data_IF_007142681518
#
_entry.id   IF_007142681518
#
_cell.length_a   1.000
_cell.length_b   1.000
_cell.length_c   1.000
_cell.angle_alpha   90.00
_cell.angle_beta   90.00
_cell.angle_gamma   90.00
#
_symmetry.space_group_name_H-M   'P 1'
#
loop_
_entity.id
_entity.type
_entity.pdbx_description
1 polymer ?
#
# COMPACT_ATOMS: atom_id res chain seq x y z
N UNK A 1 4.60 -15.86 -28.20
CA UNK A 1 5.04 -15.75 -26.93
C UNK A 1 5.84 -14.72 -26.98
N UNK A 2 7.06 -15.04 -27.66
CA UNK A 2 8.61 -14.39 -27.53
C UNK A 2 8.45 -12.66 -28.19
N UNK A 3 7.39 -12.43 -29.48
CA UNK A 3 7.34 -10.69 -29.29
C UNK A 3 6.38 -9.93 -28.50
N UNK A 4 5.25 -10.53 -27.78
CA UNK A 4 4.84 -10.23 -26.82
C UNK A 4 5.55 -10.17 -25.58
N UNK A 5 6.31 -10.85 -25.12
CA UNK A 5 7.40 -10.70 -23.82
C UNK A 5 8.28 -9.59 -24.39
N UNK A 6 9.09 -9.72 -25.17
CA UNK A 6 9.82 -8.38 -25.78
C UNK A 6 8.99 -6.96 -26.02
N UNK A 7 7.49 -6.92 -26.51
CA UNK A 7 6.90 -5.98 -26.03
C UNK A 7 6.73 -5.56 -24.89
N UNK A 8 6.08 -6.35 -23.77
CA UNK A 8 5.75 -6.46 -22.30
C UNK A 8 7.03 -6.10 -21.64
N UNK A 9 8.19 -6.57 -22.48
CA UNK A 9 9.55 -5.90 -21.46
C UNK A 9 10.11 -4.41 -21.62
N UNK A 10 9.60 -4.16 -23.18
CA UNK A 10 10.19 -2.70 -23.52
C UNK A 10 9.38 -1.69 -22.90
N UNK A 11 7.93 -1.98 -22.55
CA UNK A 11 7.38 -1.10 -22.10
C UNK A 11 7.54 -0.71 -20.42
N UNK A 12 7.71 -2.30 -20.01
CA UNK A 12 8.38 -2.23 -18.71
C UNK A 12 9.02 -1.29 -17.98
N UNK A 13 10.78 -1.90 -19.04
CA UNK A 13 11.78 -1.03 -18.54
C UNK A 13 11.64 0.52 -19.12
N UNK A 14 10.58 0.83 -19.72
CA UNK A 14 10.34 2.38 -20.03
C UNK A 14 9.44 2.98 -18.96
N UNK A 15 8.23 2.46 -18.40
CA UNK A 15 7.23 2.95 -17.25
C UNK A 15 7.58 2.28 -16.10
N UNK A 16 8.57 1.77 -15.76
CA UNK A 16 8.92 1.36 -14.26
C UNK A 16 10.47 1.47 -14.32
N UNK A 17 11.28 2.48 -15.80
CA UNK A 17 12.57 2.73 -15.82
C UNK A 17 12.30 4.14 -14.96
N UNK A 18 13.85 4.76 -15.47
CA UNK A 18 14.14 5.74 -14.65
C UNK A 18 13.01 6.83 -14.75
N UNK A 19 12.32 7.01 -15.98
CA UNK A 19 11.80 8.77 -16.09
C UNK A 19 10.40 8.19 -14.84
N UNK A 20 10.05 7.19 -14.75
CA UNK A 20 8.93 7.05 -13.85
C UNK A 20 9.39 6.97 -11.99
N UNK A 21 10.51 6.94 -12.14
CA UNK A 21 10.77 6.67 -10.51
C UNK A 21 11.19 8.04 -10.42
N UNK A 22 12.13 9.03 -11.32
CA UNK A 22 12.06 10.57 -11.06
C UNK A 22 11.00 10.82 -10.92
N UNK A 23 9.63 10.94 -11.76
CA UNK A 23 8.29 11.36 -11.52
C UNK A 23 7.43 11.15 -10.01
N UNK A 24 7.72 10.15 -9.57
CA UNK A 24 7.17 9.74 -8.34
C UNK A 24 8.24 10.30 -6.73
N UNK A 25 9.83 9.67 -7.13
CA UNK A 25 10.74 10.29 -6.00
C UNK A 25 10.38 11.63 -6.03
N UNK A 26 10.62 12.37 -7.18
CA UNK A 26 10.42 13.85 -7.75
C UNK A 26 9.06 14.41 -7.16
N UNK A 27 8.19 14.20 -7.64
CA UNK A 27 6.84 14.63 -7.35
C UNK A 27 6.79 14.75 -5.52
N UNK A 28 6.91 13.49 -5.26
CA UNK A 28 7.26 13.15 -3.29
C UNK A 28 7.82 14.25 -2.95
N UNK A 29 9.17 14.55 -3.61
CA UNK A 29 10.29 14.96 -2.45
C UNK A 29 9.40 17.04 -3.05
N UNK A 30 9.06 17.24 -3.98
CA UNK A 30 8.73 18.60 -4.28
C UNK A 30 7.46 18.92 -3.35
N UNK A 31 6.48 18.16 -3.27
CA UNK A 31 5.24 17.88 -1.98
C UNK A 31 5.96 18.04 -0.47
N UNK A 32 6.70 17.22 -0.38
CA UNK A 32 7.21 17.34 0.54
C UNK A 32 7.94 18.63 1.12
N UNK A 33 8.22 19.16 0.26
CA UNK A 33 9.43 20.28 0.30
C UNK A 33 8.16 21.80 0.33
N UNK A 34 7.08 21.34 -0.55
CA UNK A 34 5.85 22.79 -0.93
C UNK A 34 4.80 22.69 0.85
N UNK A 35 4.77 21.48 1.29
CA UNK A 35 4.32 21.43 2.57
C UNK A 35 5.35 21.47 3.43
N UNK A 36 6.46 22.00 3.22
CA UNK A 36 7.21 22.30 4.67
C UNK A 36 7.56 21.24 5.54
N UNK A 37 7.89 20.53 4.83
CA UNK A 37 7.97 18.71 5.61
C UNK A 37 6.72 18.36 6.60
N UNK A 38 5.28 19.03 6.99
CA UNK A 38 4.55 18.95 7.46
C UNK A 38 3.68 17.52 7.61
N UNK A 39 4.59 16.23 6.47
CA UNK A 39 3.99 14.77 7.25
C UNK A 39 4.81 14.47 7.91
N UNK A 40 5.99 14.47 7.47
CA UNK A 40 7.16 14.23 8.60
C UNK A 40 7.30 14.86 10.17
N UNK A 41 6.70 16.24 10.34
CA UNK A 41 6.94 16.55 11.58
C UNK A 41 5.89 16.70 12.68
N UNK A 42 4.19 16.10 11.69
CA UNK A 42 3.12 15.89 12.26
C UNK A 42 2.84 14.30 12.58
N UNK A 43 3.92 13.66 12.61
CA UNK A 43 3.60 12.30 12.45
C UNK A 43 3.04 11.92 14.23
N UNK A 44 3.88 12.51 15.24
CA UNK A 44 3.26 12.59 16.68
C UNK A 44 1.78 12.57 16.81
N UNK A 45 1.09 13.80 16.03
CA UNK A 45 -0.22 14.28 15.72
C UNK A 45 -0.99 13.72 15.37
N UNK A 46 -0.51 12.82 14.27
CA UNK A 46 -1.47 11.77 13.69
C UNK A 46 -1.82 10.75 14.10
N UNK A 47 -0.92 10.11 14.81
CA UNK A 47 -1.26 9.10 15.95
C UNK A 47 -2.04 9.37 16.68
N UNK A 48 -2.13 10.77 17.54
CA UNK A 48 -2.59 10.96 18.38
C UNK A 48 -4.46 11.04 17.84
N UNK A 49 -4.68 11.69 16.43
CA UNK A 49 -6.05 11.74 15.91
C UNK A 49 -6.56 10.45 15.57
N UNK A 50 -5.33 9.11 14.96
CA UNK A 50 -6.19 8.18 15.06
C UNK A 50 -6.74 7.41 16.01
N UNK A 51 -5.84 7.29 17.64
CA UNK A 51 -6.30 7.15 18.90
C UNK A 51 -7.39 7.64 19.20
N UNK A 52 -7.62 9.08 18.71
CA UNK A 52 -8.90 9.37 19.30
C UNK A 52 -10.00 9.09 18.34
N UNK A 53 -9.82 9.11 17.25
CA UNK A 53 -10.93 8.36 16.07
C UNK A 53 -11.20 7.03 16.24
N UNK A 54 -11.12 6.31 17.07
CA UNK A 54 -11.39 5.04 17.12
C UNK A 54 -13.22 5.23 18.01
N UNK A 55 -13.24 6.69 18.63
CA UNK A 55 -14.78 6.56 19.07
C UNK A 55 -15.54 7.39 17.68
N UNK A 56 -16.70 6.42 17.09
CA UNK A 56 -17.10 7.63 16.15
C UNK A 56 -17.89 8.83 16.97
N UNK A 57 -17.22 9.78 16.36
CA UNK A 57 -18.23 10.79 16.78
C UNK A 57 -19.92 11.13 15.76
N UNK A 58 -20.94 11.03 16.52
CA UNK A 58 -22.47 10.03 16.02
C UNK A 58 -22.56 11.06 14.67
N UNK A 59 -22.39 12.44 15.00
CA UNK A 59 -22.39 13.52 13.76
C UNK A 59 -21.43 13.50 12.85
N UNK A 60 -20.10 13.06 12.72
CA UNK A 60 -19.74 13.15 11.86
C UNK A 60 -19.65 12.45 10.20
N UNK A 61 -19.14 13.39 9.28
CA UNK A 61 -19.66 12.90 8.13
C UNK A 61 -18.93 11.83 7.44
N UNK A 62 -19.22 10.38 7.19
CA UNK A 62 -18.19 9.11 6.25
C UNK A 62 -18.89 8.07 7.04
N UNK A 63 -18.62 7.27 6.54
CA UNK A 63 -19.43 5.70 6.29
C UNK A 63 -18.83 4.96 7.72
N UNK A 64 -17.13 5.06 8.11
CA UNK A 64 -16.43 4.84 8.94
C UNK A 64 -15.34 5.24 9.59
N UNK A 65 -15.22 4.76 10.77
CA UNK A 65 -14.47 5.29 12.11
C UNK A 65 -12.94 6.25 11.11
N UNK A 66 -12.14 7.33 11.05
CA UNK A 66 -11.11 7.00 11.01
C UNK A 66 -9.79 5.97 11.25
N UNK A 67 -10.00 5.65 12.49
CA UNK A 67 -9.76 4.26 12.83
C UNK A 67 -9.76 3.50 11.97
N UNK A 68 -11.09 2.96 11.31
CA UNK A 68 -11.38 1.94 10.83
C UNK A 68 -10.79 1.77 9.04
N UNK A 69 -10.83 3.66 8.68
CA UNK A 69 -10.31 3.99 7.30
C UNK A 69 -8.78 3.62 7.35
N UNK A 70 -8.46 3.90 8.29
CA UNK A 70 -6.86 4.06 8.47
C UNK A 70 -6.34 2.30 8.35
N UNK A 71 -7.29 1.36 9.24
CA UNK A 71 -6.89 -0.24 9.34
C UNK A 71 -7.00 -0.86 7.49
N UNK A 72 -8.07 -0.08 7.31
CA UNK A 72 -8.80 -0.63 6.09
C UNK A 72 -7.79 -0.52 4.58
N UNK A 73 -7.30 0.48 5.41
CA UNK A 73 -5.75 1.30 3.97
C UNK A 73 -4.71 0.90 4.67
N UNK A 74 -4.48 0.37 5.58
CA UNK A 74 -3.29 -0.71 5.92
C UNK A 74 -3.33 -2.08 5.64
N UNK A 75 -4.50 -2.97 5.85
CA UNK A 75 -4.99 -4.04 5.57
C UNK A 75 -4.31 -4.29 4.01
N UNK A 76 -4.83 -3.24 3.46
CA UNK A 76 -4.47 -3.00 1.71
C UNK A 76 -2.67 -2.92 1.32
N UNK A 77 -2.24 -2.29 2.28
CA UNK A 77 -0.78 -1.85 2.12
C UNK A 77 0.10 -2.74 2.58
N UNK A 78 -0.11 -3.57 3.98
CA UNK A 78 0.76 -4.26 4.45
C UNK A 78 -0.32 -5.79 3.53
N UNK A 79 1.04 -6.52 3.03
CA UNK A 79 0.94 -7.83 2.41
C UNK A 79 1.97 -8.51 2.27
N UNK A 80 1.69 -9.28 0.56
CA UNK A 80 2.88 -10.18 0.48
C UNK A 80 4.18 -9.31 -0.29
N UNK A 81 4.00 -7.90 -0.73
CA UNK A 81 4.98 -6.88 -0.77
C UNK A 81 6.07 -6.58 0.37
N UNK A 82 5.59 -6.44 1.50
CA UNK A 82 6.54 -5.99 2.52
C UNK A 82 7.42 -7.33 3.20
N UNK A 83 7.01 -8.79 2.14
CA UNK A 83 7.90 -10.04 2.97
C UNK A 83 8.64 -10.54 1.33
N UNK A 84 7.91 -11.31 0.53
CA UNK A 84 8.59 -11.08 -0.32
C UNK A 84 9.10 -10.52 -1.00
N UNK A 85 8.35 -9.15 -1.66
CA UNK A 85 8.97 -7.55 -2.30
C UNK A 85 10.28 -7.39 -1.66
N UNK A 86 10.03 -6.84 -0.51
CA UNK A 86 11.61 -6.55 0.16
C UNK A 86 12.82 -7.47 -0.26
N UNK A 87 12.25 -9.14 0.39
CA UNK A 87 13.59 -10.24 0.19
C UNK A 87 13.62 -9.89 -1.66
N UNK A 88 13.00 -9.92 -2.20
CA UNK A 88 13.20 -9.95 -4.20
C UNK A 88 13.84 -9.01 -4.41
N UNK A 89 14.05 -7.59 -3.27
CA UNK A 89 14.44 -6.02 -3.56
C UNK A 89 16.25 -6.38 -3.05
N UNK A 90 15.92 -6.75 -2.21
CA UNK A 90 17.68 -7.48 -1.52
C UNK A 90 18.08 -8.23 -2.75
N UNK A 91 17.73 -9.24 -2.94
CA UNK A 91 18.20 -10.77 -4.11
C UNK A 91 18.56 -9.99 -4.58
N UNK A 92 17.87 -8.63 -5.84
CA UNK A 92 18.31 -8.27 -6.98
C UNK A 92 18.93 -7.30 -6.91
N UNK A 93 18.57 -6.36 -6.12
CA UNK A 93 19.67 -5.04 -5.81
C UNK A 93 20.62 -5.00 -4.63
N UNK A 94 20.57 -6.39 -3.72
CA UNK A 94 21.70 -5.97 -2.79
C UNK A 94 20.75 -5.66 -1.54
N UNK A 95 21.73 -5.33 -0.40
CA UNK A 95 21.47 -4.67 0.88
C UNK A 95 20.73 -3.11 1.13
N UNK A 96 21.91 -2.81 -0.18
CA UNK A 96 21.38 -1.18 -0.95
C UNK A 96 19.95 -0.72 -0.61
N UNK A 97 19.48 -1.97 -1.46
CA UNK A 97 17.75 -1.92 -1.78
C UNK A 97 17.21 -1.00 -0.23
N UNK A 98 17.21 -1.31 0.40
CA UNK A 98 16.56 -1.02 1.76
C UNK A 98 16.75 0.20 2.20
N UNK A 99 17.75 1.08 1.98
CA UNK A 99 18.25 2.09 2.18
C UNK A 99 17.26 2.85 1.82
N UNK A 100 17.28 3.00 0.01
CA UNK A 100 16.36 3.38 -0.96
C UNK A 100 15.00 3.29 -0.85
N UNK A 101 14.50 2.07 -0.50
CA UNK A 101 12.79 2.11 0.00
C UNK A 101 12.37 2.73 1.36
N UNK A 102 13.01 2.96 2.47
CA UNK A 102 13.77 4.18 3.20
C UNK A 102 13.22 5.30 2.67
N UNK A 103 13.76 6.12 2.30
CA UNK A 103 14.28 6.61 1.23
C UNK A 103 12.73 7.40 -0.03
N UNK A 104 12.36 6.16 -0.65
CA UNK A 104 10.94 6.32 -1.02
C UNK A 104 10.11 6.53 0.31
N UNK A 105 9.90 6.08 0.93
CA UNK A 105 8.65 5.81 2.31
C UNK A 105 9.05 7.48 3.20
N UNK A 106 10.05 8.04 2.87
CA UNK A 106 10.22 9.31 3.48
C UNK A 106 9.88 10.41 2.76
N UNK A 107 9.74 10.48 1.60
CA UNK A 107 9.51 10.98 0.15
C UNK A 107 7.43 11.15 0.07
N UNK A 108 7.16 9.30 0.00
CA UNK A 108 6.30 8.99 -0.37
C UNK A 108 4.98 9.48 0.29
N UNK A 109 5.80 9.55 1.83
CA UNK A 109 4.76 10.23 3.04
C UNK A 109 3.30 11.84 2.73
N UNK A 110 4.42 12.38 1.99
CA UNK A 110 4.11 13.99 1.21
C UNK A 110 2.73 13.61 0.26
N UNK A 111 3.21 12.38 -0.70
CA UNK A 111 2.41 12.42 -2.23
C UNK A 111 1.12 11.52 -1.56
N UNK A 112 1.32 10.76 -0.04
CA UNK A 112 -0.12 9.66 -0.01
C UNK A 112 -1.00 10.93 1.20
N UNK A 113 -0.20 11.90 1.51
CA UNK A 113 -1.11 12.89 2.08
C UNK A 113 -1.77 13.81 1.35
N UNK A 114 -1.09 13.98 0.49
CA UNK A 114 -1.89 14.81 -0.68
C UNK A 114 -3.08 14.11 -1.33
N UNK A 115 -3.06 12.65 -2.03
CA UNK A 115 -3.83 12.30 -2.42
C UNK A 115 -4.85 11.92 -1.19
N UNK A 116 -4.78 11.52 -0.37
CA UNK A 116 -5.60 11.67 0.15
C UNK A 116 -6.50 12.85 0.90
N UNK A 117 -5.97 13.98 0.68
CA UNK A 117 -6.57 15.22 0.73
C UNK A 117 -7.39 16.14 -0.18
N UNK A 118 -6.47 15.21 -1.41
CA UNK A 118 -7.29 16.02 -2.45
C UNK A 118 -8.74 14.48 -2.54
N UNK A 119 -8.76 13.48 -1.88
CA UNK A 119 -9.97 12.20 -2.49
C UNK A 119 -10.97 12.73 -1.48
N UNK A 120 -10.31 13.56 -0.27
CA UNK A 120 -11.88 14.09 0.75
C UNK A 120 -12.22 14.95 0.39
N UNK A 121 -11.87 16.20 -0.24
CA UNK A 121 -11.86 17.56 -0.63
C UNK A 121 -12.91 17.52 -2.20
N UNK A 122 -12.51 16.43 -3.10
CA UNK A 122 -13.31 16.36 -4.41
C UNK A 122 -13.73 15.29 -4.46
N UNK A 123 -14.63 14.40 -3.30
CA UNK A 123 -15.50 13.43 -2.92
C UNK A 123 -17.10 13.83 -3.51
N UNK A 124 -17.84 12.67 -3.94
CA UNK A 124 -18.80 12.75 -4.29
C UNK A 124 -19.80 12.16 -3.80
N UNK A 125 -20.99 12.45 -3.75
CA UNK A 125 -21.77 11.59 -2.44
C UNK A 125 -22.75 10.67 -4.34
N UNK A 126 -22.82 9.67 -4.26
CA UNK A 126 -23.71 8.71 -4.72
C UNK A 126 -25.36 8.89 -4.59
N UNK A 127 -25.74 7.82 -5.77
CA UNK A 127 -26.89 7.85 -5.72
C UNK A 127 -27.18 7.26 -4.42
N UNK A 128 -26.81 6.57 -3.83
CA UNK A 128 -26.85 5.34 -2.50
C UNK A 128 -26.46 6.33 -1.09
N UNK A 129 -26.24 7.16 -1.42
CA UNK A 129 -25.79 8.17 0.21
C UNK A 129 -24.59 7.65 0.47
N UNK A 130 -23.71 6.68 -0.44
CA UNK A 130 -22.27 6.34 -0.50
C UNK A 130 -21.17 7.53 -0.69
N UNK A 131 -20.29 7.49 -0.17
CA UNK A 131 -18.87 8.53 -0.20
C UNK A 131 -18.17 7.93 -1.08
N UNK A 132 -17.80 8.51 -2.19
CA UNK A 132 -17.48 8.08 -3.49
C UNK A 132 -16.27 8.97 -3.64
N UNK A 133 -14.89 8.45 -3.84
CA UNK A 133 -13.73 9.45 -3.56
C UNK A 133 -12.44 8.44 -4.64
N UNK A 134 -11.61 9.57 -4.86
CA UNK A 134 -9.60 8.95 -4.72
C UNK A 134 -9.43 10.14 -5.82
N UNK A 135 -8.74 9.60 -6.66
CA UNK A 135 -7.60 10.10 -7.97
C UNK A 135 -8.69 10.50 -8.93
N UNK A 136 -9.41 9.26 -9.69
CA UNK A 136 -10.13 9.59 -10.71
C UNK A 136 -11.04 10.96 -10.48
N UNK A 137 -11.91 11.19 -9.08
CA UNK A 137 -12.72 12.05 -8.86
C UNK A 137 -12.06 13.52 -8.59
N UNK A 138 -10.55 13.57 -7.99
CA UNK A 138 -10.27 14.48 -7.46
C UNK A 138 -9.51 15.04 -9.02
N UNK A 139 -9.11 14.19 -10.32
CA UNK A 139 -8.97 14.41 -11.63
C UNK A 139 -9.98 15.28 -12.18
N UNK A 140 -11.20 14.21 -12.20
CA UNK A 140 -12.79 14.80 -12.77
C UNK A 140 -13.29 16.43 -12.07
N UNK A 141 -12.85 16.62 -10.84
CA UNK A 141 -13.59 17.56 -10.22
C UNK A 141 -12.68 18.91 -10.16
N UNK A 142 -11.44 18.80 -9.73
CA UNK A 142 -10.67 19.36 -9.59
C UNK A 142 -9.80 20.02 -10.64
N UNK A 143 -9.28 19.17 -11.74
CA UNK A 143 -8.53 19.87 -13.01
C UNK A 143 -9.82 20.40 -13.89
N UNK A 144 -11.20 20.30 -13.92
CA UNK A 144 -12.03 20.26 -14.51
C UNK A 144 -12.26 19.51 -15.77
N UNK A 145 -13.24 19.68 -16.89
CA UNK A 145 -13.66 18.67 -17.96
C UNK A 145 -12.34 17.95 -18.93
N UNK A 146 -11.74 19.01 -19.11
CA UNK A 146 -10.30 19.00 -20.38
C UNK A 146 -9.86 17.69 -20.03
N UNK A 147 -9.82 17.50 -18.47
CA UNK A 147 -9.06 16.44 -17.60
C UNK A 147 -9.61 15.09 -17.55
N UNK A 148 -11.19 14.95 -17.69
CA UNK A 148 -11.65 13.83 -17.20
C UNK A 148 -11.53 12.55 -18.23
N UNK A 149 -10.58 12.33 -19.31
CA UNK A 149 -9.90 11.07 -20.26
C UNK A 149 -8.77 10.63 -19.24
N UNK A 150 -8.27 11.46 -18.33
CA UNK A 150 -7.33 10.78 -17.43
C UNK A 150 -7.64 10.53 -16.14
N UNK A 151 -8.59 10.98 -15.89
CA UNK A 151 -10.11 10.38 -14.26
C UNK A 151 -10.12 9.22 -15.08
N UNK A 152 -11.07 8.62 -16.40
CA UNK A 152 -11.18 7.43 -16.79
C UNK A 152 -10.05 6.65 -17.10
N UNK A 153 -8.88 7.23 -17.13
CA UNK A 153 -7.75 6.15 -17.56
C UNK A 153 -7.00 5.67 -16.36
N UNK A 154 -7.07 6.63 -15.48
CA UNK A 154 -6.75 5.84 -13.56
C UNK A 154 -7.94 4.92 -13.55
N UNK A 155 -9.07 5.10 -13.19
CA UNK A 155 -9.85 4.41 -13.20
C UNK A 155 -10.00 2.70 -14.14
N UNK A 156 -9.69 2.95 -15.24
CA UNK A 156 -9.30 1.65 -15.70
C UNK A 156 -8.55 0.74 -15.40
N UNK A 157 -7.45 1.62 -15.52
CA UNK A 157 -5.55 0.89 -14.86
C UNK A 157 -6.03 0.66 -13.34
N UNK A 158 -6.10 1.57 -12.65
CA UNK A 158 -6.43 1.51 -11.04
C UNK A 158 -7.25 -0.08 -10.78
N UNK A 159 -8.46 0.50 -11.78
CA UNK A 159 -9.42 -0.94 -11.54
C UNK A 159 -8.74 -2.36 -11.89
N UNK A 160 -7.76 -2.16 -13.09
CA UNK A 160 -6.78 -3.61 -13.61
C UNK A 160 -5.73 -4.36 -12.61
N UNK A 161 -5.11 -2.97 -11.90
CA UNK A 161 -4.35 -2.83 -11.18
C UNK A 161 -4.64 -3.83 -10.12
N UNK A 162 -5.67 -3.30 -9.47
CA UNK A 162 -6.48 -4.08 -8.31
C UNK A 162 -6.44 -5.60 -8.66
N UNK A 163 -6.89 -6.11 -9.61
CA UNK A 163 -6.74 -7.59 -9.77
C UNK A 163 -5.27 -7.85 -9.38
N UNK A 164 -4.33 -7.31 -10.00
CA UNK A 164 -3.13 -7.92 -9.96
C UNK A 164 -1.93 -7.81 -8.40
N UNK A 165 -2.41 -6.53 -8.53
CA UNK A 165 -1.19 -6.24 -7.27
C UNK A 165 -2.38 -6.71 -5.84
N UNK A 166 -3.60 -6.45 -5.77
CA UNK A 166 -4.95 -6.80 -4.62
C UNK A 166 -4.99 -8.20 -4.38
N UNK A 167 -4.96 -9.08 -5.77
CA UNK A 167 -5.70 -10.42 -5.65
C UNK A 167 -4.35 -11.47 -6.53
N UNK A 168 -4.19 -11.06 -7.49
CA UNK A 168 -3.16 -12.23 -7.92
C UNK A 168 -1.94 -12.68 -7.34
N UNK A 169 -1.50 -11.76 -6.91
CA UNK A 169 0.43 -11.68 -6.39
C UNK A 169 -0.21 -12.26 -4.92
N UNK A 170 -0.94 -11.71 -4.25
CA UNK A 170 -1.32 -12.11 -2.83
C UNK A 170 -1.53 -13.44 -2.65
N UNK A 171 -2.83 -13.86 -3.56
CA UNK A 171 -3.11 -14.84 -3.51
C UNK A 171 -2.41 -16.56 -3.67
N UNK A 172 -1.75 -15.98 -4.93
CA UNK A 172 -0.07 -17.07 -5.45
C UNK A 172 0.77 -16.83 -4.12
N UNK A 173 0.59 -16.25 -3.50
CA UNK A 173 2.43 -15.98 -2.46
C UNK A 173 1.48 -16.67 -1.54
N UNK A 174 0.30 -16.77 -0.98
CA UNK A 174 -0.56 -17.69 0.07
C UNK A 174 -0.54 -19.18 -0.72
N UNK A 175 -0.85 -19.35 -1.37
CA UNK A 175 -0.48 -20.72 -2.05
C UNK A 175 0.37 -21.44 -2.16
N UNK A 176 1.38 -20.69 -2.65
CA UNK A 176 2.89 -20.68 -2.20
C UNK A 176 3.48 -21.59 -1.02
N UNK A 177 3.35 -20.42 -0.03
CA UNK A 177 3.32 -20.50 1.21
C UNK A 177 2.97 -21.79 1.76
N UNK A 178 1.49 -21.91 1.72
CA UNK A 178 0.61 -22.95 2.23
C UNK A 178 1.70 -24.39 1.25
N UNK A 179 1.90 -24.42 -0.05
CA UNK A 179 2.50 -25.65 -0.54
C UNK A 179 3.60 -26.03 0.59
N UNK A 180 4.89 -25.00 0.18
CA UNK A 180 6.24 -25.18 0.88
C UNK A 180 6.27 -25.49 2.12
N UNK A 181 5.70 -24.69 3.18
CA UNK A 181 5.79 -25.20 4.70
C UNK A 181 4.63 -26.00 5.19
N UNK A 182 3.45 -26.54 4.58
CA UNK A 182 2.38 -27.70 5.18
C UNK A 182 2.07 -28.70 3.88
N UNK A 183 2.60 -28.72 3.02
CA UNK A 183 2.34 -29.34 1.62
C UNK A 183 1.03 -29.52 0.94
N UNK A 184 0.47 -28.59 1.24
CA UNK A 184 -0.98 -28.15 0.51
C UNK A 184 -1.19 -27.95 -0.40
N UNK A 185 -1.62 -28.62 -1.32
CA UNK A 185 -1.58 -28.60 -3.00
C UNK A 185 -2.43 -26.95 -3.20
N UNK A 186 -1.96 -26.50 -4.28
CA UNK A 186 -1.99 -24.86 -4.74
C UNK A 186 -3.99 -24.71 -5.18
N UNK A 187 -4.39 -26.01 -5.70
CA UNK A 187 -5.57 -26.45 -6.00
C UNK A 187 -6.53 -26.04 -4.70
N UNK A 188 -6.37 -26.59 -3.66
CA UNK A 188 -7.08 -26.58 -2.29
C UNK A 188 -6.94 -25.03 -1.70
N UNK A 189 -5.97 -24.51 -1.69
CA UNK A 189 -5.96 -22.89 -1.43
C UNK A 189 -6.48 -22.04 -2.64
N UNK A 190 -6.30 -22.52 -3.68
CA UNK A 190 -7.74 -21.61 -4.65
C UNK A 190 -8.87 -21.75 -4.74
N UNK A 191 -9.06 -22.78 -3.98
CA UNK A 191 -10.92 -22.92 -3.04
C UNK A 191 -10.96 -22.33 -2.05
N UNK A 192 -10.56 -22.41 -0.99
CA UNK A 192 -10.85 -22.44 0.06
C UNK A 192 -10.39 -20.69 0.45
N UNK A 193 -9.83 -20.41 -0.29
CA UNK A 193 -8.92 -19.23 0.11
C UNK A 193 -10.13 -17.79 -0.24
N UNK A 194 -11.02 -18.11 -2.01
CA UNK A 194 -11.75 -17.03 -1.64
C UNK A 194 -12.98 -16.85 -1.52
N UNK A 195 -13.30 -18.15 -0.39
CA UNK A 195 -14.85 -18.43 0.72
C UNK A 195 -14.37 -17.14 1.67
N UNK A 196 -13.41 -17.33 2.74
CA UNK A 196 -13.00 -16.47 3.66
C UNK A 196 -13.57 -14.97 3.42
N UNK A 197 -12.85 -14.21 2.20
CA UNK A 197 -12.95 -12.77 2.14
C UNK A 197 -14.08 -12.18 1.38
N UNK A 198 -14.88 -13.73 0.29
CA UNK A 198 -16.09 -13.17 0.22
C UNK A 198 -17.19 -12.78 0.65
N UNK A 199 -16.95 -13.44 2.27
CA UNK A 199 -17.99 -13.01 3.48
C UNK A 199 -17.83 -11.75 3.91
N UNK A 200 -16.68 -11.38 4.27
CA UNK A 200 -16.59 -9.24 4.17
C UNK A 200 -16.84 -9.08 3.33
N UNK A 201 -16.38 -9.18 2.40
CA UNK A 201 -16.74 -7.85 0.72
C UNK A 201 -18.40 -8.10 0.32
N UNK A 202 -19.28 -9.10 0.86
CA UNK A 202 -20.43 -8.91 0.90
C UNK A 202 -20.85 -8.27 1.54
N UNK A 203 -20.57 -7.88 2.78
CA UNK A 203 -21.07 -6.85 3.46
C UNK A 203 -20.56 -5.05 3.38
N UNK A 204 -19.92 -5.26 2.44
CA UNK A 204 -19.63 -3.80 1.87
C UNK A 204 -18.15 -3.39 2.75
N UNK A 205 -18.21 -1.94 2.59
CA UNK A 205 -17.29 -1.24 3.21
C UNK A 205 -17.07 -1.03 4.78
N UNK A 206 -18.53 -0.83 5.44
CA UNK A 206 -18.57 -1.36 7.20
C UNK A 206 -18.20 -2.42 7.22
N UNK A 207 -18.83 -3.67 6.60
CA UNK A 207 -18.44 -4.84 7.43
C UNK A 207 -16.46 -4.74 6.78
N UNK A 208 -16.18 -4.34 6.23
CA UNK A 208 -14.40 -4.53 5.55
C UNK A 208 -13.74 -3.55 6.24
N UNK A 209 -14.47 -2.45 6.92
CA UNK A 209 -14.27 -1.68 7.98
C UNK A 209 -13.65 -1.77 9.67
N UNK A 210 -15.08 -2.86 9.61
CA UNK A 210 -15.04 -4.02 11.21
C UNK A 210 -13.81 -4.82 11.41
N UNK A 211 -13.92 -5.39 10.26
CA UNK A 211 -12.92 -6.43 10.33
C UNK A 211 -11.80 -6.22 10.35
N UNK A 212 -11.37 -5.05 9.24
CA UNK A 212 -10.04 -4.43 9.25
C UNK A 212 -9.45 -3.76 10.72
N UNK A 213 -10.29 -3.03 11.15
CA UNK A 213 -10.08 -2.85 13.07
C UNK A 213 -9.59 -3.40 13.92
N UNK A 214 -10.07 -4.75 13.60
CA UNK A 214 -9.62 -6.17 14.52
C UNK A 214 -8.67 -6.68 13.80
N UNK A 215 -8.47 -6.78 12.65
CA UNK A 215 -7.26 -8.48 12.04
C UNK A 215 -6.45 -7.32 12.17
N UNK A 216 -6.14 -5.98 11.58
CA UNK A 216 -4.88 -5.58 10.95
C UNK A 216 -4.02 -4.94 12.07
N UNK A 217 -4.83 -4.76 13.46
CA UNK A 217 -3.82 -4.24 14.18
C UNK A 217 -2.77 -5.97 14.94
N UNK A 218 -3.80 -6.72 15.16
CA UNK A 218 -3.21 -8.15 15.91
C UNK A 218 -2.57 -9.19 14.48
N UNK A 219 -2.22 -8.66 13.31
CA UNK A 219 -1.33 -9.07 12.61
C UNK A 219 -0.15 -8.44 12.13
N UNK A 220 0.02 -7.20 12.45
CA UNK A 220 1.03 -6.17 12.81
C UNK A 220 1.95 -6.16 13.66
N UNK A 221 1.25 -6.84 14.91
CA UNK A 221 1.64 -6.63 16.25
C UNK A 221 2.31 -8.48 16.45
N UNK A 222 1.66 -9.36 15.32
CA UNK A 222 2.62 -10.20 15.60
C UNK A 222 3.87 -10.76 15.06
N UNK A 223 3.30 -9.81 13.92
CA UNK A 223 4.95 -9.79 12.38
C UNK A 223 5.85 -8.76 13.34
N UNK A 224 5.51 -8.16 14.31
CA UNK A 224 6.53 -6.84 14.69
C UNK A 224 7.44 -7.75 15.91
N UNK A 225 6.27 -8.15 16.61
CA UNK A 225 7.16 -9.27 18.13
C UNK A 225 7.99 -10.11 17.80
N UNK A 226 7.40 -11.28 16.33
CA UNK A 226 8.31 -12.09 15.97
C UNK A 226 9.88 -11.46 14.90
N UNK A 227 9.75 -10.45 14.31
CA UNK A 227 10.70 -10.08 14.19
C UNK A 227 11.75 -9.35 14.89
N UNK A 228 11.53 -8.95 16.06
CA UNK A 228 11.63 -8.38 17.47
C UNK A 228 12.82 -9.44 17.77
N UNK A 229 11.62 -10.82 18.26
CA UNK A 229 12.51 -12.08 18.53
C UNK A 229 13.93 -11.99 17.83
N UNK A 230 13.58 -12.63 17.23
CA UNK A 230 14.74 -12.87 15.45
C UNK A 230 15.98 -11.38 15.61
N UNK A 231 15.40 -10.61 15.73
CA UNK A 231 16.69 -9.26 15.71
C UNK A 231 17.47 -9.43 17.36
N UNK A 232 16.45 -9.90 18.17
CA UNK A 232 17.35 -9.89 19.67
C UNK A 232 18.17 -11.44 19.89
N UNK A 233 17.94 -12.23 19.21
CA UNK A 233 18.30 -13.56 19.32
C UNK A 233 20.11 -13.17 18.35
N UNK A 234 19.36 -12.41 16.69
CA UNK A 234 20.67 -12.05 16.31
C UNK A 234 21.29 -10.54 16.41
N UNK A 235 21.03 -10.20 17.92
CA UNK A 235 21.83 -8.83 18.27
C UNK A 235 23.05 -8.39 17.83
N UNK A 236 23.93 -9.08 18.34
CA UNK A 236 25.27 -9.12 17.45
C UNK A 236 25.49 -8.92 16.29
N UNK A 237 24.56 -9.34 15.13
CA UNK A 237 24.61 -9.09 13.71
C UNK A 237 23.96 -8.02 13.63
N UNK A 238 23.03 -7.18 14.24
CA UNK A 238 22.47 -6.21 13.68
C UNK A 238 23.40 -4.69 13.47
N UNK A 239 24.71 -4.28 13.83
CA UNK A 239 25.57 -3.26 13.36
C UNK A 239 26.33 -3.57 12.10
N UNK A 240 26.31 -4.81 11.65
CA UNK A 240 27.31 -5.71 10.75
C UNK A 240 26.25 -5.21 9.43
N UNK A 241 25.03 -5.70 10.00
CA UNK A 241 23.69 -5.37 8.93
C UNK A 241 23.56 -4.10 8.32
N UNK A 242 23.37 -3.40 9.37
CA UNK A 242 23.00 -1.69 8.78
C UNK A 242 24.83 -1.43 8.06
N UNK A 243 25.76 -1.81 8.16
CA UNK A 243 26.90 -1.63 7.99
C UNK A 243 26.78 -1.86 6.06
N UNK A 244 26.44 -2.91 6.02
CA UNK A 244 25.88 -3.85 4.18
C UNK A 244 25.30 -3.08 4.02
N UNK A 245 23.79 -2.29 4.79
CA UNK A 245 22.72 -1.30 4.30
C UNK A 245 23.40 -0.52 3.78
N UNK A 246 24.24 0.21 4.29
CA UNK A 246 24.62 1.95 3.93
C UNK A 246 25.82 1.73 3.06
N UNK A 247 26.85 0.79 3.12
CA UNK A 247 27.65 0.41 2.17
C UNK A 247 27.15 0.31 0.59
N UNK A 248 26.51 -0.88 0.74
CA UNK A 248 26.10 -0.84 -0.68
C UNK A 248 24.80 0.22 -0.71
N UNK A 249 24.05 1.03 -0.40
CA UNK A 249 23.54 1.79 -0.70
C UNK A 249 23.98 3.15 -1.44
N UNK A 250 25.81 2.87 -1.35
CA UNK A 250 26.17 3.74 -2.29
C UNK A 250 27.28 3.84 -3.21
N UNK A 251 27.48 2.07 -3.25
CA UNK A 251 28.37 1.72 -3.85
C UNK A 251 28.09 1.42 -5.00
#
# INVERSE_FOLDING_TARGET
METLTAIVGAINGFVWGPPMLVLILGTGLFLQLRLGLMPIRRIPTGFRMVWRGRKPDADAPGEISPYAALMTALAATVGTGNIAGVATAIAIGGPGALFWMWMTALVGMATKYSEVLLAVHFRETDDHGEQIGGPMYAIKNGLGAHWKWLGVAFALFGGLAGFGIGNMVQSNSIAEAMNSSFAVPHWLTGIVLPALPSFVLLGGIKRIGAVAEQLVPGMCIAYIVAALIVLLVNAGGIPAAFGLIFTHAFS
#
